data_IF_211216469771
#
_entry.id   IF_211216469771
#
_cell.length_a   1.000
_cell.length_b   1.000
_cell.length_c   1.000
_cell.angle_alpha   90.00
_cell.angle_beta   90.00
_cell.angle_gamma   90.00
#
_symmetry.space_group_name_H-M   'P 1'
#
loop_
_entity.id
_entity.type
_entity.pdbx_description
1 polymer ?
#
# COMPACT_ATOMS: atom_id res chain seq x y z
N UNK A 1 10.05 -41.67 11.23
CA UNK A 1 9.41 -40.36 11.95
C UNK A 1 10.11 -39.01 12.06
N UNK A 2 11.58 -38.81 11.00
CA UNK A 2 12.25 -37.99 11.61
C UNK A 2 12.16 -37.01 10.41
N UNK A 3 11.76 -37.39 9.11
CA UNK A 3 11.28 -36.29 8.08
C UNK A 3 10.74 -35.42 8.04
N UNK A 4 9.28 -36.13 9.16
CA UNK A 4 8.19 -35.05 9.08
C UNK A 4 8.28 -34.25 9.98
N UNK A 5 8.95 -34.20 10.75
CA UNK A 5 9.55 -33.17 11.90
C UNK A 5 10.36 -32.12 11.13
N UNK A 6 11.07 -32.63 9.88
CA UNK A 6 11.93 -31.48 9.49
C UNK A 6 11.15 -30.67 8.61
N UNK A 7 10.56 -31.46 7.85
CA UNK A 7 9.59 -30.64 7.10
C UNK A 7 8.80 -29.77 8.13
N UNK A 8 8.37 -30.09 8.85
CA UNK A 8 7.26 -29.32 10.03
C UNK A 8 8.10 -28.16 10.07
N UNK A 9 9.79 -27.98 10.74
CA UNK A 9 10.51 -27.12 11.00
C UNK A 9 10.63 -25.98 9.94
N UNK A 10 11.08 -26.74 8.70
CA UNK A 10 11.33 -25.78 7.32
C UNK A 10 9.91 -25.10 7.23
N UNK A 11 8.98 -25.60 7.44
CA UNK A 11 7.66 -24.84 6.99
C UNK A 11 7.51 -23.42 8.09
N UNK A 12 7.71 -23.61 9.28
CA UNK A 12 7.31 -22.72 9.89
C UNK A 12 8.74 -21.89 10.28
N UNK A 13 9.99 -22.25 10.08
CA UNK A 13 10.77 -21.31 9.61
C UNK A 13 10.60 -20.44 8.08
N UNK A 14 10.02 -21.19 7.69
CA UNK A 14 9.62 -19.94 6.13
C UNK A 14 8.48 -18.90 6.23
N UNK A 15 7.65 -19.78 7.05
CA UNK A 15 6.17 -18.80 7.51
C UNK A 15 6.67 -17.62 8.42
N UNK A 16 7.91 -17.81 9.34
CA UNK A 16 8.28 -16.96 10.15
C UNK A 16 9.19 -16.05 9.48
N UNK A 17 9.85 -16.20 8.33
CA UNK A 17 10.73 -15.52 7.44
C UNK A 17 9.68 -14.39 6.98
N UNK A 18 8.69 -14.95 6.61
CA UNK A 18 7.82 -14.10 5.27
C UNK A 18 6.66 -12.97 6.62
N UNK A 19 6.92 -13.77 7.93
CA UNK A 19 6.00 -12.29 8.63
C UNK A 19 7.01 -11.43 9.26
N UNK A 20 8.35 -12.18 9.37
CA UNK A 20 9.52 -10.88 9.40
C UNK A 20 9.51 -9.87 8.35
N UNK A 21 9.67 -10.37 6.97
CA UNK A 21 9.57 -9.75 6.01
C UNK A 21 8.27 -8.63 5.39
N UNK A 22 7.21 -8.81 5.95
CA UNK A 22 6.09 -8.54 5.47
C UNK A 22 5.83 -7.39 6.99
N UNK A 23 6.28 -7.82 8.00
CA UNK A 23 6.41 -6.72 9.40
C UNK A 23 7.59 -5.47 8.80
N UNK A 24 8.45 -5.41 8.40
CA UNK A 24 9.96 -4.99 8.68
C UNK A 24 10.30 -4.56 7.47
N UNK A 25 10.01 -5.48 5.94
CA UNK A 25 10.51 -4.85 4.71
C UNK A 25 9.27 -4.25 4.30
N UNK A 26 8.38 -5.32 4.08
CA UNK A 26 7.33 -4.84 2.98
C UNK A 26 6.51 -3.30 3.25
N UNK A 27 6.98 -3.07 4.92
CA UNK A 27 6.15 -1.34 4.98
C UNK A 27 7.23 -0.26 4.91
N UNK A 28 8.31 -0.84 4.65
CA UNK A 28 9.74 0.44 4.27
C UNK A 28 9.08 -0.07 2.42
N UNK A 29 8.74 -0.28 2.09
CA UNK A 29 8.19 -0.44 0.53
C UNK A 29 7.05 1.20 0.49
N UNK A 30 6.69 0.88 1.39
CA UNK A 30 5.60 2.81 1.41
C UNK A 30 4.56 2.80 0.32
N UNK A 31 4.13 1.69 -0.18
CA UNK A 31 2.71 1.81 -0.79
C UNK A 31 1.68 2.48 0.07
N UNK A 32 1.52 3.56 0.08
CA UNK A 32 0.11 4.34 0.78
C UNK A 32 -0.57 4.70 -0.47
N UNK A 33 -1.64 4.30 -0.49
CA UNK A 33 -2.74 4.96 -1.52
C UNK A 33 -2.39 6.73 -1.54
N UNK A 34 -2.36 7.49 -2.26
CA UNK A 34 -2.16 8.68 -2.33
C UNK A 34 -3.37 9.70 -2.09
N UNK A 35 -3.91 8.88 -2.62
CA UNK A 35 -5.71 9.93 -2.63
C UNK A 35 -5.66 9.51 -1.00
N UNK A 36 -5.65 8.81 -0.17
CA UNK A 36 -6.05 8.66 1.14
C UNK A 36 -4.82 9.63 1.92
N UNK A 37 -3.81 9.49 1.54
CA UNK A 37 -2.49 10.05 2.79
C UNK A 37 -2.65 11.24 1.70
N UNK A 38 -3.19 12.17 0.80
CA UNK A 38 -3.43 13.43 0.87
C UNK A 38 -4.96 14.07 1.21
N UNK A 39 -6.01 13.30 1.44
CA UNK A 39 -7.65 13.95 1.55
C UNK A 39 -7.64 13.40 2.87
N UNK A 40 -7.20 12.15 3.45
CA UNK A 40 -7.02 11.48 4.88
C UNK A 40 -8.29 11.15 4.86
N UNK A 41 -9.19 10.61 3.68
CA UNK A 41 -10.33 9.48 3.42
C UNK A 41 -9.93 8.06 3.19
N UNK A 42 -11.32 7.12 2.08
CA UNK A 42 -11.23 6.35 2.19
C UNK A 42 -10.34 6.03 0.98
N UNK A 43 -9.34 4.67 0.70
CA UNK A 43 -8.32 4.55 -0.09
C UNK A 43 -9.20 3.73 -0.99
N UNK A 44 -8.49 4.31 -2.27
CA UNK A 44 -9.51 3.66 -3.90
C UNK A 44 -9.58 1.98 -3.80
N UNK A 45 -8.95 1.23 -2.89
CA UNK A 45 -9.36 -0.25 -2.71
C UNK A 45 -10.79 -0.20 -2.10
N UNK A 46 -10.70 0.20 -1.04
CA UNK A 46 -12.17 0.40 -0.30
C UNK A 46 -13.13 1.97 -0.98
N UNK A 47 -13.01 2.33 -1.53
CA UNK A 47 -13.76 2.98 -2.52
C UNK A 47 -14.23 2.12 -3.37
N UNK A 48 -13.75 1.11 -4.32
CA UNK A 48 -14.34 0.54 -5.00
C UNK A 48 -14.70 -0.64 -4.63
N UNK A 49 -14.78 -1.29 -3.34
CA UNK A 49 -15.01 -2.26 -2.65
C UNK A 49 -16.43 -1.96 -2.37
N UNK A 50 -16.49 -0.37 -1.45
CA UNK A 50 -17.81 0.13 -1.21
C UNK A 50 -19.11 -0.09 -2.45
N UNK A 51 -18.45 1.00 -3.47
CA UNK A 51 -19.10 0.92 -5.01
C UNK A 51 -19.73 -0.37 -5.12
N UNK A 52 -19.19 -1.83 -4.90
CA UNK A 52 -19.51 -2.91 -5.55
C UNK A 52 -20.21 -3.07 -4.70
N UNK A 53 -20.32 -3.30 -3.35
CA UNK A 53 -21.25 -3.66 -2.19
C UNK A 53 -22.54 -2.66 -2.01
N UNK A 54 -22.54 -1.53 -2.02
CA UNK A 54 -23.44 -0.62 -2.28
C UNK A 54 -24.13 -0.37 -3.59
N UNK A 55 -23.95 -0.76 -4.52
CA UNK A 55 -24.39 0.00 -6.04
C UNK A 55 -24.00 -1.67 -6.82
N UNK A 56 -23.79 -1.58 -8.05
CA UNK A 56 -23.85 -2.73 -8.52
C UNK A 56 -22.09 -2.50 -9.40
N UNK A 57 -21.89 -3.80 -10.04
CA UNK A 57 -20.85 -4.21 -10.82
C UNK A 57 -20.60 -2.84 -11.87
N UNK A 58 -21.41 -2.59 -12.61
CA UNK A 58 -21.52 -1.56 -13.82
C UNK A 58 -21.32 -0.02 -13.11
N UNK A 59 -21.51 0.06 -11.76
CA UNK A 59 -21.23 1.47 -11.45
C UNK A 59 -20.00 1.73 -10.84
N UNK A 60 -19.57 -0.05 -10.37
CA UNK A 60 -17.81 0.21 -9.98
C UNK A 60 -17.21 0.37 -11.34
N UNK A 61 -17.48 -0.41 -12.73
CA UNK A 61 -16.40 -0.25 -13.54
C UNK A 61 -16.56 1.42 -14.21
N UNK A 62 -17.85 1.98 -13.91
CA UNK A 62 -18.07 3.42 -14.51
C UNK A 62 -16.76 4.18 -13.67
N UNK A 63 -16.97 3.91 -12.06
CA UNK A 63 -16.80 4.97 -11.00
C UNK A 63 -15.33 4.80 -10.43
N UNK A 64 -15.03 3.42 -10.94
CA UNK A 64 -13.55 3.35 -10.76
C UNK A 64 -12.43 4.17 -11.15
N UNK A 65 -12.47 4.48 -12.89
CA UNK A 65 -11.77 5.05 -13.40
C UNK A 65 -11.18 6.27 -12.87
N UNK A 66 -12.38 6.60 -12.58
CA UNK A 66 -12.30 8.62 -11.94
C UNK A 66 -11.79 8.99 -10.24
N UNK A 67 -12.04 7.67 -9.94
CA UNK A 67 -11.20 7.66 -8.23
C UNK A 67 -9.79 7.24 -8.53
N UNK A 68 -9.48 6.23 -9.60
CA UNK A 68 -8.17 6.09 -9.93
C UNK A 68 -7.03 7.47 -10.71
N UNK A 69 -7.90 7.93 -11.79
CA UNK A 69 -7.57 9.77 -12.10
C UNK A 69 -7.34 10.49 -10.64
N UNK A 70 -8.10 10.45 -10.20
CA UNK A 70 -8.15 11.71 -8.78
C UNK A 70 -6.80 11.28 -7.58
N UNK A 71 -6.77 9.75 -7.20
CA UNK A 71 -5.46 9.09 -6.73
C UNK A 71 -4.23 9.38 -7.75
N UNK A 72 -4.10 9.81 -9.41
CA UNK A 72 -2.33 10.11 -9.93
C UNK A 72 -2.75 11.54 -9.54
N UNK A 73 -3.57 12.17 -9.57
CA UNK A 73 -3.64 13.81 -9.35
C UNK A 73 -2.84 13.94 -7.97
N UNK A 74 -3.54 13.22 -7.04
CA UNK A 74 -2.91 13.27 -5.41
C UNK A 74 -1.68 13.09 -5.60
N UNK A 75 -1.19 11.87 -6.07
CA UNK A 75 0.41 11.04 -6.39
C UNK A 75 1.17 12.27 -6.71
N UNK A 76 1.04 13.24 -8.10
CA UNK A 76 1.51 13.92 -8.25
C UNK A 76 2.10 15.49 -7.69
N UNK A 77 0.32 15.64 -6.92
CA UNK A 77 0.68 16.72 -5.88
C UNK A 77 1.97 16.37 -4.72
N UNK A 78 1.62 15.03 -3.88
CA UNK A 78 2.55 14.27 -3.25
C UNK A 78 3.99 14.29 -3.32
N UNK A 79 4.16 14.30 -5.06
CA UNK A 79 5.54 14.36 -5.02
C UNK A 79 6.20 15.75 -5.62
N UNK A 80 4.98 16.70 -5.91
CA UNK A 80 5.76 18.15 -5.92
C UNK A 80 5.88 18.37 -4.90
N UNK A 81 5.26 18.56 -4.14
CA UNK A 81 5.53 18.26 -2.23
C UNK A 81 7.00 17.86 -1.47
N UNK A 82 7.07 16.67 -1.61
CA UNK A 82 8.24 16.12 -1.18
C UNK A 82 9.47 16.66 -2.03
N UNK A 83 9.14 17.18 -3.45
CA UNK A 83 10.26 17.64 -4.22
C UNK A 83 10.80 19.28 -3.92
N UNK A 84 9.77 20.04 -3.52
CA UNK A 84 9.79 21.23 -2.64
C UNK A 84 10.54 21.09 -1.12
N UNK A 85 10.51 20.01 -0.56
CA UNK A 85 10.61 19.65 0.74
C UNK A 85 12.21 19.43 0.63
N UNK A 86 13.08 18.91 -0.68
CA UNK A 86 14.29 18.51 -1.19
C UNK A 86 15.34 19.40 -0.62
N UNK A 87 15.63 19.05 0.81
CA UNK A 87 16.72 19.15 1.63
C UNK A 87 18.07 18.50 1.12
N UNK A 88 18.61 19.14 -0.05
CA UNK A 88 19.95 18.86 -1.10
C UNK A 88 21.33 18.50 0.04
N UNK A 89 21.20 17.85 1.16
CA UNK A 89 22.29 17.04 1.84
C UNK A 89 22.27 15.62 2.66
N UNK A 90 22.70 15.16 1.89
CA UNK A 90 22.89 13.20 2.14
C UNK A 90 23.55 13.60 3.54
N UNK A 91 23.14 13.72 4.85
CA UNK A 91 22.19 12.64 5.09
C UNK A 91 21.62 12.43 6.43
N UNK A 92 19.82 12.51 6.39
CA UNK A 92 18.66 12.38 6.78
C UNK A 92 17.19 12.71 5.76
N UNK A 93 16.32 12.10 6.27
CA UNK A 93 15.32 10.90 7.01
C UNK A 93 14.19 10.58 6.50
N UNK A 94 13.82 9.65 7.09
CA UNK A 94 12.41 8.91 7.04
C UNK A 94 11.09 9.84 7.39
N UNK A 95 10.15 9.80 6.37
CA UNK A 95 8.88 10.26 6.61
C UNK A 95 7.93 9.86 7.96
N UNK A 96 7.66 10.38 8.50
CA UNK A 96 6.35 9.90 9.80
C UNK A 96 5.37 10.01 8.91
#
# INVERSE_FOLDING_TARGET
MTAYSLETLATQAAIASLDVYRAHISPRKGFGCPHRLLHQGESCSDYVKRILTEQNFSAALRLSPDRFRACKAAAQTLQSQNAQSGCIIIPCCIPI
#
